data_IF_815424619398
#
_entry.id   IF_815424619398
#
_cell.length_a   1.000
_cell.length_b   1.000
_cell.length_c   1.000
_cell.angle_alpha   90.00
_cell.angle_beta   90.00
_cell.angle_gamma   90.00
#
_symmetry.space_group_name_H-M   'P 1'
#
loop_
_entity.id
_entity.type
_entity.pdbx_description
1 polymer ?
#
# COMPACT_ATOMS: atom_id res chain seq x y z
N UNK A 1 -4.01 13.65 15.34
CA UNK A 1 -4.92 12.40 14.68
C UNK A 1 -4.14 12.46 13.26
N UNK A 2 -3.73 10.92 13.17
CA UNK A 2 -3.38 10.04 12.14
C UNK A 2 -3.42 10.94 10.64
N UNK A 3 -4.70 11.27 10.62
CA UNK A 3 -5.16 11.85 9.64
C UNK A 3 -5.26 13.24 9.45
N UNK A 4 -4.90 13.96 10.47
CA UNK A 4 -4.35 15.86 10.81
C UNK A 4 -2.90 15.59 10.01
N UNK A 5 -2.06 14.40 10.54
CA UNK A 5 -0.31 14.73 10.32
C UNK A 5 -0.12 14.36 8.91
N UNK A 6 -0.66 13.87 8.02
CA UNK A 6 -1.18 13.49 6.89
C UNK A 6 -1.16 14.54 5.95
N UNK A 7 -2.52 15.48 6.68
CA UNK A 7 -2.84 16.74 5.92
C UNK A 7 -1.71 17.78 6.15
N UNK A 8 -1.03 18.03 7.48
CA UNK A 8 0.08 18.57 7.62
C UNK A 8 0.91 18.45 6.31
N UNK A 9 1.49 17.15 6.30
CA UNK A 9 2.60 16.66 5.43
C UNK A 9 1.84 17.25 3.81
N UNK A 10 0.89 16.51 3.40
CA UNK A 10 0.76 16.75 2.08
C UNK A 10 0.74 18.29 1.21
N UNK A 11 0.18 19.35 2.50
CA UNK A 11 -0.22 20.53 2.16
C UNK A 11 1.51 21.34 2.18
N UNK A 12 2.46 20.35 2.71
CA UNK A 12 4.06 20.84 2.49
C UNK A 12 4.78 19.88 1.72
N UNK A 13 4.47 19.15 1.36
CA UNK A 13 5.59 18.07 0.44
C UNK A 13 6.23 18.43 -0.94
N UNK A 14 5.19 19.28 -1.14
CA UNK A 14 5.52 20.13 -2.13
C UNK A 14 6.73 21.21 -2.14
N UNK A 15 6.74 22.22 -0.96
CA UNK A 15 7.69 23.18 -0.96
C UNK A 15 8.95 22.40 -0.54
N UNK A 16 8.64 21.25 -0.06
CA UNK A 16 10.12 20.92 0.19
C UNK A 16 11.37 19.81 -0.88
N UNK A 17 10.23 19.82 -2.15
CA UNK A 17 11.21 19.57 -3.10
C UNK A 17 11.93 18.20 -3.27
N UNK A 18 11.06 17.35 -2.49
CA UNK A 18 11.69 16.00 -2.10
C UNK A 18 11.32 14.67 -3.81
N UNK A 19 11.24 15.21 -4.94
CA UNK A 19 11.02 14.50 -5.84
C UNK A 19 11.96 14.31 -6.64
N UNK A 20 12.70 13.18 -7.16
CA UNK A 20 14.09 12.21 -7.50
C UNK A 20 13.07 11.50 -8.37
N UNK A 21 13.65 11.78 -9.92
CA UNK A 21 13.14 10.49 -10.79
C UNK A 21 11.40 11.02 -11.08
N UNK A 22 10.16 9.96 -10.86
CA UNK A 22 9.50 9.40 -11.20
C UNK A 22 8.57 10.74 -10.36
N UNK A 23 7.99 10.95 -10.77
CA UNK A 23 6.72 12.18 -10.68
C UNK A 23 6.08 11.35 -9.54
N UNK A 24 6.48 11.13 -8.18
CA UNK A 24 5.28 10.43 -6.96
C UNK A 24 5.56 10.97 -6.05
N UNK A 25 4.59 10.44 -5.19
CA UNK A 25 4.17 10.97 -3.55
C UNK A 25 3.87 10.08 -2.84
N UNK A 26 3.98 10.48 -1.48
CA UNK A 26 3.61 9.05 -0.48
C UNK A 26 2.68 10.18 0.84
N UNK A 27 2.00 9.27 1.33
CA UNK A 27 1.08 9.58 2.60
C UNK A 27 0.63 8.22 3.18
N UNK A 28 0.48 8.48 4.55
CA UNK A 28 -0.48 7.35 4.78
C UNK A 28 -1.85 7.33 5.24
N UNK A 29 -2.43 6.59 4.82
CA UNK A 29 -4.24 6.29 4.84
C UNK A 29 -4.61 5.03 5.20
N UNK A 30 -5.60 5.13 6.48
CA UNK A 30 -6.34 3.72 6.44
C UNK A 30 -7.24 3.12 5.35
N UNK A 31 -7.97 2.10 5.75
CA UNK A 31 -8.21 1.67 4.11
C UNK A 31 -9.68 2.13 3.68
N UNK A 32 -10.10 3.11 4.53
CA UNK A 32 -11.19 3.96 3.96
C UNK A 32 -10.44 5.18 2.91
N UNK A 33 -9.58 5.27 3.62
CA UNK A 33 -8.83 7.15 2.91
C UNK A 33 -8.09 6.37 1.82
N UNK A 34 -7.26 5.08 1.62
CA UNK A 34 -6.39 4.62 0.02
C UNK A 34 -7.47 4.42 -0.51
N UNK A 35 -8.72 3.99 -0.64
CA UNK A 35 -9.92 3.29 -1.10
C UNK A 35 -10.09 4.75 -2.01
N UNK A 36 -10.96 6.08 -1.01
CA UNK A 36 -11.52 6.99 -1.56
C UNK A 36 -10.42 7.90 -2.51
N UNK A 37 -9.11 7.78 -1.70
CA UNK A 37 -7.92 8.62 -2.64
C UNK A 37 -7.68 7.95 -4.07
N UNK A 38 -7.89 6.80 -4.14
CA UNK A 38 -7.86 5.56 -5.49
C UNK A 38 -8.70 6.04 -6.56
N UNK A 39 -9.99 6.20 -5.75
CA UNK A 39 -11.23 6.16 -6.46
C UNK A 39 -10.98 7.54 -7.26
N UNK A 40 -10.75 8.61 -6.24
CA UNK A 40 -10.74 10.17 -6.46
C UNK A 40 -9.72 10.11 -7.96
N UNK A 41 -8.74 9.59 -7.65
CA UNK A 41 -7.39 9.99 -8.79
C UNK A 41 -8.37 9.03 -10.00
N UNK A 42 -8.26 7.74 -9.92
CA UNK A 42 -9.30 6.92 -10.93
C UNK A 42 -10.15 8.34 -11.66
N UNK A 43 -11.04 9.03 -10.99
CA UNK A 43 -11.77 9.70 -12.13
C UNK A 43 -11.17 10.79 -12.41
N UNK A 44 -10.44 11.40 -11.57
CA UNK A 44 -9.48 12.55 -12.50
C UNK A 44 -8.82 12.11 -13.55
N UNK A 45 -8.33 10.77 -13.99
CA UNK A 45 -7.69 10.19 -15.11
C UNK A 45 -8.73 10.34 -15.74
N UNK A 46 -10.11 9.67 -15.49
CA UNK A 46 -11.26 9.62 -16.45
C UNK A 46 -12.12 10.90 -17.12
N UNK A 47 -12.34 11.54 -16.38
CA UNK A 47 -12.02 13.16 -16.84
C UNK A 47 -11.17 13.86 -17.38
N UNK A 48 -9.75 13.47 -17.36
CA UNK A 48 -8.73 14.45 -17.93
C UNK A 48 -7.61 15.32 -17.27
N UNK A 49 -8.62 15.53 -16.18
CA UNK A 49 -7.35 16.32 -15.01
C UNK A 49 -6.47 16.04 -14.53
N UNK A 50 -6.09 14.52 -14.72
CA UNK A 50 -5.10 13.84 -15.10
C UNK A 50 -4.39 13.53 -16.00
N UNK A 51 -3.30 13.42 -16.67
CA UNK A 51 -2.89 13.86 -18.17
C UNK A 51 -2.75 12.26 -18.45
N UNK A 52 -2.76 11.02 -17.57
CA UNK A 52 -2.19 10.00 -17.84
C UNK A 52 -2.91 8.65 -16.64
N UNK A 53 -2.24 7.33 -16.86
CA UNK A 53 -2.56 6.58 -15.96
C UNK A 53 -1.27 6.97 -14.29
N UNK A 54 -1.68 6.51 -13.63
CA UNK A 54 -1.27 6.58 -12.33
C UNK A 54 -0.85 5.17 -11.86
N UNK A 55 -0.18 4.71 -11.18
CA UNK A 55 0.55 3.61 -10.57
C UNK A 55 0.48 4.16 -9.08
N UNK A 56 -0.89 3.03 -8.30
CA UNK A 56 -0.68 3.26 -6.67
C UNK A 56 0.44 2.11 -6.28
N UNK A 57 1.04 2.15 -5.03
CA UNK A 57 1.62 1.16 -4.69
C UNK A 57 2.28 1.54 -2.87
N UNK A 58 3.05 0.86 -2.45
CA UNK A 58 3.22 1.34 -1.19
C UNK A 58 5.39 0.81 -0.80
N UNK A 59 5.62 1.04 0.60
CA UNK A 59 6.64 0.28 0.60
C UNK A 59 5.78 -0.92 1.62
N UNK A 60 6.88 -1.94 1.68
CA UNK A 60 6.64 -3.19 2.20
C UNK A 60 6.47 -2.95 3.77
N UNK A 61 6.60 -1.34 4.47
CA UNK A 61 6.70 -1.28 5.78
C UNK A 61 5.33 -0.70 6.03
N UNK A 62 4.08 -2.08 6.30
CA UNK A 62 2.79 -1.46 6.43
C UNK A 62 2.05 -2.94 7.11
N UNK A 63 0.85 -2.62 7.29
CA UNK A 63 -0.06 -3.28 8.21
C UNK A 63 -0.63 -4.62 7.99
N UNK A 64 -0.34 -5.24 6.33
CA UNK A 64 -0.48 -6.48 6.42
C UNK A 64 0.88 -7.28 5.36
N UNK A 65 1.62 -6.04 4.96
CA UNK A 65 2.86 -6.56 4.09
C UNK A 65 3.80 -7.59 4.72
N UNK A 66 4.26 -7.33 5.73
CA UNK A 66 5.37 -8.01 6.43
C UNK A 66 5.47 -8.54 7.82
N UNK A 67 5.68 -9.79 8.11
CA UNK A 67 5.54 -10.68 9.20
C UNK A 67 7.67 -10.17 9.67
N UNK A 68 7.79 -9.69 10.60
CA UNK A 68 9.22 -9.43 10.94
C UNK A 68 8.75 -9.57 12.19
N UNK A 69 9.70 -9.93 13.68
CA UNK A 69 9.40 -10.21 14.82
C UNK A 69 10.48 -8.93 15.49
N UNK A 70 11.32 -8.08 14.56
CA UNK A 70 12.28 -7.16 15.00
C UNK A 70 12.06 -5.82 14.51
N UNK A 71 10.36 -5.91 13.93
CA UNK A 71 9.99 -4.69 13.53
C UNK A 71 8.60 -4.51 13.28
N UNK A 72 8.15 -5.15 12.18
CA UNK A 72 6.29 -4.86 11.84
C UNK A 72 5.62 -5.29 12.57
N UNK A 73 6.10 -6.56 12.93
CA UNK A 73 5.00 -7.18 14.05
C UNK A 73 5.59 -7.55 15.46
N UNK A 74 6.46 -6.55 16.01
CA UNK A 74 7.23 -7.29 16.63
C UNK A 74 6.46 -6.53 18.12
N UNK A 75 5.50 -6.23 18.32
CA UNK A 75 4.60 -5.80 19.59
C UNK A 75 3.19 -6.70 18.97
N UNK A 76 3.70 -7.88 18.56
CA UNK A 76 2.82 -8.63 18.82
C UNK A 76 2.94 -9.83 19.55
N UNK A 77 2.08 -10.13 20.80
CA UNK A 77 2.78 -10.94 22.15
C UNK A 77 1.86 -12.49 21.87
N UNK A 78 1.12 -12.67 21.18
CA UNK A 78 0.05 -13.89 21.05
C UNK A 78 1.49 -15.22 20.75
N UNK A 79 2.79 -15.05 20.95
CA UNK A 79 3.86 -15.80 19.91
C UNK A 79 3.30 -15.81 17.99
N UNK A 80 2.56 -15.26 17.65
CA UNK A 80 3.03 -15.23 15.94
C UNK A 80 3.86 -14.74 14.81
N UNK A 81 3.98 -13.53 16.30
CA UNK A 81 5.49 -12.73 14.91
C UNK A 81 6.40 -13.36 14.46
N UNK A 82 7.18 -14.80 15.00
CA UNK A 82 7.95 -15.51 14.41
C UNK A 82 7.02 -15.78 12.98
N UNK A 83 5.70 -15.85 12.74
CA UNK A 83 5.18 -17.16 11.48
C UNK A 83 5.51 -15.92 10.58
N UNK A 84 5.22 -16.40 8.88
CA UNK A 84 5.01 -15.34 8.10
C UNK A 84 3.99 -15.89 6.86
N UNK A 85 2.88 -16.39 8.09
CA UNK A 85 1.59 -16.50 7.11
C UNK A 85 0.70 -15.08 6.90
N UNK A 86 0.89 -13.99 7.74
CA UNK A 86 0.00 -13.26 7.25
C UNK A 86 0.55 -12.08 5.90
N UNK A 87 1.78 -12.30 5.87
CA UNK A 87 2.76 -11.54 3.84
C UNK A 87 2.57 -12.61 3.14
N UNK A 88 2.83 -13.58 3.74
CA UNK A 88 2.07 -14.59 2.67
C UNK A 88 0.60 -14.60 1.60
N UNK A 89 -0.53 -14.49 2.77
CA UNK A 89 -1.65 -14.49 2.87
C UNK A 89 -1.88 -13.40 1.90
N UNK A 90 -1.09 -12.51 2.35
CA UNK A 90 -1.57 -10.33 1.66
C UNK A 90 -1.13 -11.00 0.30
N UNK A 91 -0.30 -10.87 -0.01
CA UNK A 91 0.16 -11.11 -1.61
C UNK A 91 -0.50 -12.35 -2.53
N UNK A 92 -1.28 -13.45 -2.28
CA UNK A 92 -2.10 -14.13 -2.82
C UNK A 92 -3.53 -13.81 -2.61
N UNK A 93 -3.55 -13.15 -1.72
CA UNK A 93 -5.17 -11.93 -1.55
C UNK A 93 -5.29 -10.84 -2.53
N UNK A 94 -4.29 -9.90 -2.86
CA UNK A 94 -3.95 -8.80 -3.57
C UNK A 94 -4.00 -9.73 -5.05
N UNK A 95 -3.21 -10.49 -5.02
CA UNK A 95 -3.13 -11.34 -7.04
C UNK A 95 -3.99 -11.18 -7.29
N UNK A 96 -5.07 -12.36 -6.71
CA UNK A 96 -6.50 -12.50 -7.01
C UNK A 96 -7.55 -11.48 -6.91
N UNK A 97 -7.46 -10.05 -6.25
CA UNK A 97 -8.24 -8.81 -6.07
C UNK A 97 -7.72 -7.53 -6.94
N UNK A 98 -7.16 -8.03 -8.02
CA UNK A 98 -6.76 -7.41 -9.11
C UNK A 98 -5.58 -5.83 -9.24
N UNK A 99 -4.34 -5.99 -8.13
CA UNK A 99 -2.81 -5.86 -8.44
C UNK A 99 -2.53 -5.97 -9.81
N UNK A 100 -1.91 -5.22 -10.46
CA UNK A 100 -1.22 -5.30 -11.48
C UNK A 100 -0.35 -6.16 -11.57
N UNK A 101 0.61 -6.13 -10.24
CA UNK A 101 1.20 -6.94 -9.85
C UNK A 101 1.88 -7.27 -7.91
N UNK A 102 2.10 -8.18 -7.83
CA UNK A 102 2.64 -8.45 -6.39
C UNK A 102 3.99 -8.91 -6.68
N UNK A 103 4.55 -8.82 -5.33
CA UNK A 103 5.90 -8.74 -4.95
C UNK A 103 6.21 -9.72 -3.50
N UNK A 104 6.74 -10.73 -3.42
CA UNK A 104 7.28 -11.41 -1.97
C UNK A 104 8.78 -11.42 -2.03
N UNK A 105 9.17 -10.76 -1.51
CA UNK A 105 10.62 -11.02 -0.73
C UNK A 105 11.20 -11.30 0.73
N UNK A 106 12.24 -11.96 0.78
CA UNK A 106 13.06 -12.27 1.93
C UNK A 106 13.87 -11.25 2.35
N UNK A 107 14.02 -10.95 3.71
CA UNK A 107 15.10 -9.89 4.27
C UNK A 107 14.84 -8.37 3.97
N UNK A 108 13.77 -7.88 3.34
CA UNK A 108 13.76 -6.60 3.75
C UNK A 108 13.48 -5.53 4.97
N UNK A 109 14.91 -4.85 5.15
CA UNK A 109 14.74 -3.83 6.62
C UNK A 109 15.27 -4.23 7.55
N UNK A 110 15.51 -5.54 7.83
CA UNK A 110 15.88 -6.02 9.07
C UNK A 110 16.88 -7.64 8.24
N UNK A 111 16.74 -7.76 7.41
CA UNK A 111 18.11 -8.79 6.31
C UNK A 111 17.40 -10.07 6.36
N UNK A 112 18.37 -10.53 5.71
CA UNK A 112 18.14 -11.91 4.77
C UNK A 112 17.83 -13.09 6.15
N UNK A 113 16.66 -13.81 6.16
CA UNK A 113 15.91 -14.90 6.59
C UNK A 113 15.19 -14.16 7.79
N UNK A 114 15.37 -12.93 8.12
CA UNK A 114 14.73 -11.92 9.42
C UNK A 114 13.37 -11.61 8.70
N UNK A 115 12.85 -11.66 8.26
CA UNK A 115 11.45 -10.98 7.81
C UNK A 115 11.07 -11.88 6.03
N UNK A 116 9.88 -12.14 6.28
CA UNK A 116 9.35 -11.97 4.97
C UNK A 116 7.91 -10.85 4.76
N UNK A 117 8.55 -10.21 3.24
CA UNK A 117 7.55 -9.08 3.49
C UNK A 117 7.13 -8.96 1.31
N UNK A 118 5.77 -8.63 1.61
CA UNK A 118 5.24 -8.51 0.19
C UNK A 118 4.58 -6.80 0.14
N UNK A 119 4.19 -6.76 -1.57
CA UNK A 119 3.77 -5.41 -1.71
C UNK A 119 3.02 -5.56 -3.15
N UNK A 120 2.94 -4.71 -3.65
CA UNK A 120 1.68 -4.62 -4.78
C UNK A 120 1.92 -3.63 -5.44
N UNK A 121 1.62 -3.37 -7.16
CA UNK A 121 1.58 -2.48 -8.13
C UNK A 121 0.04 -2.23 -8.22
N UNK A 122 -0.95 -1.37 -8.40
CA UNK A 122 -2.13 -1.69 -8.72
C UNK A 122 -2.04 -0.15 -10.04
N UNK A 123 -1.89 0.14 -11.04
CA UNK A 123 -2.20 0.92 -12.39
C UNK A 123 -3.89 1.14 -12.56
N UNK A 124 -4.11 2.52 -12.13
CA UNK A 124 -5.26 3.20 -12.42
C UNK A 124 -5.18 3.92 -13.31
N UNK A 125 -6.25 3.55 -14.65
CA UNK A 125 -6.40 4.63 -16.08
C UNK A 125 -7.39 4.61 -16.36
N UNK A 126 -8.41 5.19 -15.28
CA UNK A 126 -9.89 5.84 -15.61
C UNK A 126 -10.84 5.08 -15.69
N UNK A 127 -10.30 3.88 -15.86
CA UNK A 127 -11.74 2.57 -16.21
C UNK A 127 -12.46 2.27 -14.84
N UNK A 128 -13.58 1.81 -15.22
CA UNK A 128 -14.81 1.45 -14.15
C UNK A 128 -13.88 -0.35 -13.74
N UNK A 129 -13.44 -0.87 -14.48
CA UNK A 129 -12.22 -1.99 -14.18
C UNK A 129 -11.29 -2.03 -12.90
N UNK A 130 -10.51 -0.49 -13.27
CA UNK A 130 -10.18 -0.20 -12.02
C UNK A 130 -10.41 0.29 -10.89
N UNK A 131 -11.54 0.92 -10.90
CA UNK A 131 -12.91 1.27 -9.62
C UNK A 131 -13.05 -0.05 -9.09
N UNK A 132 -13.16 -1.01 -9.65
CA UNK A 132 -13.50 -2.29 -9.13
C UNK A 132 -12.20 -2.94 -8.12
N UNK A 133 -11.24 -2.77 -8.50
CA UNK A 133 -9.97 -3.61 -8.53
C UNK A 133 -9.56 -2.53 -7.43
N UNK A 134 -9.68 -1.40 -7.62
CA UNK A 134 -9.38 -0.35 -6.40
C UNK A 134 -10.32 -0.57 -4.66
N UNK A 135 -10.89 -1.09 -4.77
CA UNK A 135 -12.43 -1.17 -4.38
C UNK A 135 -11.72 -2.59 -3.12
N UNK A 136 -11.56 -3.57 -4.12
CA UNK A 136 -11.66 -5.28 -3.84
C UNK A 136 -9.86 -4.73 -3.26
N UNK A 137 -9.08 -4.76 -3.23
CA UNK A 137 -7.55 -5.31 -3.36
C UNK A 137 -7.38 -4.50 -2.18
N UNK A 138 -7.91 -2.91 -2.26
CA UNK A 138 -7.23 -2.13 -0.86
C UNK A 138 -7.45 -2.14 -0.10
N UNK A 139 -9.13 -2.98 0.18
CA UNK A 139 -9.61 -3.30 1.30
C UNK A 139 -9.36 -4.94 1.49
N UNK A 140 -8.83 -5.49 0.90
CA UNK A 140 -7.78 -6.87 1.19
C UNK A 140 -6.25 -6.73 1.88
N UNK A 141 -5.45 -5.38 1.28
CA UNK A 141 -4.02 -5.21 1.37
C UNK A 141 -4.16 -4.38 2.45
N UNK A 142 -5.15 -3.72 3.30
CA UNK A 142 -5.21 -3.02 4.78
C UNK A 142 -5.97 -3.72 6.13
N UNK A 143 -6.97 -4.54 5.53
CA UNK A 143 -7.65 -5.13 6.47
C UNK A 143 -7.31 -6.86 6.64
N UNK A 144 -6.55 -7.26 5.80
CA UNK A 144 -5.67 -8.53 6.37
C UNK A 144 -4.52 -8.62 7.72
N UNK A 145 -4.08 -7.83 7.86
CA UNK A 145 -3.44 -7.46 8.69
C UNK A 145 -4.11 -6.24 10.27
N UNK A 146 -5.24 -6.24 10.14
CA UNK A 146 -6.12 -5.68 11.32
C UNK A 146 -6.94 -6.80 11.73
N UNK A 147 -7.34 -8.15 11.34
CA UNK A 147 -7.91 -9.10 11.89
C UNK A 147 -7.69 -9.68 13.06
#
# INVERSE_FOLDING_TARGET
TQLEDNLHWIRHAHRNSLVVGSQARILYADAKGRIRIALELNRAIREGRIKGPIVLGRDHHDVSGTDSPFRETSNIYDGSSLTADMAVHNVIGDAFRGATWVSLHNGGGVGWGEVINGGFGLVIDGSPDADRRIKSMLFWDVNNGIA
#
